data_IF_176368037227
#
_entry.id   IF_176368037227
#
_cell.length_a   1.000
_cell.length_b   1.000
_cell.length_c   1.000
_cell.angle_alpha   90.00
_cell.angle_beta   90.00
_cell.angle_gamma   90.00
#
_symmetry.space_group_name_H-M   'P 1'
#
loop_
_entity.id
_entity.type
_entity.pdbx_description
1 polymer ?
#
# COMPACT_ATOMS: atom_id res chain seq x y z
N UNK A 1 34.94 -12.01 -29.56
CA UNK A 1 34.29 -10.82 -28.91
C UNK A 1 32.64 -10.93 -28.61
N UNK A 2 32.93 -11.85 -27.22
CA UNK A 2 30.77 -12.10 -26.54
C UNK A 2 30.06 -10.73 -26.87
N UNK A 3 29.13 -11.09 -27.47
CA UNK A 3 28.22 -9.94 -27.89
C UNK A 3 27.50 -9.35 -25.75
N UNK A 4 27.61 -7.79 -25.84
CA UNK A 4 27.02 -7.72 -24.38
C UNK A 4 25.54 -8.25 -24.66
N UNK A 5 24.82 -8.26 -25.14
CA UNK A 5 23.84 -9.13 -24.52
C UNK A 5 23.66 -10.08 -23.77
N UNK A 6 25.10 -11.11 -24.46
CA UNK A 6 25.21 -12.10 -23.25
C UNK A 6 25.98 -12.56 -21.96
N UNK A 7 26.30 -11.20 -21.77
CA UNK A 7 26.44 -10.80 -20.69
C UNK A 7 25.94 -9.76 -19.44
N UNK A 8 24.84 -9.20 -20.48
CA UNK A 8 23.97 -8.29 -19.73
C UNK A 8 22.55 -8.69 -19.68
N UNK A 9 22.24 -9.65 -18.45
CA UNK A 9 20.28 -9.91 -18.43
C UNK A 9 19.79 -8.71 -17.94
N UNK A 10 18.36 -8.06 -18.63
CA UNK A 10 17.42 -7.70 -18.02
C UNK A 10 16.35 -7.68 -17.32
N UNK A 11 16.24 -7.34 -16.16
CA UNK A 11 15.16 -8.09 -15.26
C UNK A 11 14.21 -7.41 -15.87
N UNK A 12 12.99 -8.07 -16.21
CA UNK A 12 11.60 -7.77 -16.93
C UNK A 12 10.82 -7.24 -15.67
N UNK A 13 11.09 -7.54 -14.34
CA UNK A 13 10.16 -7.12 -13.14
C UNK A 13 10.24 -5.38 -13.21
N UNK A 14 11.59 -4.95 -13.67
CA UNK A 14 11.87 -3.39 -13.36
C UNK A 14 11.45 -2.58 -14.60
N UNK A 15 10.95 -3.18 -15.93
CA UNK A 15 10.03 -2.44 -16.88
C UNK A 15 9.21 -1.30 -16.75
N UNK A 16 8.44 -1.60 -15.65
CA UNK A 16 7.01 -0.49 -15.72
C UNK A 16 7.78 0.03 -14.19
N UNK A 17 7.22 1.00 -14.08
CA UNK A 17 6.93 2.26 -12.81
C UNK A 17 6.67 1.65 -11.63
N UNK A 18 6.84 1.71 -10.56
CA UNK A 18 6.22 1.29 -9.38
C UNK A 18 5.17 1.59 -9.48
N UNK A 19 3.82 1.05 -9.34
CA UNK A 19 2.48 1.97 -8.39
C UNK A 19 1.97 1.17 -7.16
N UNK A 20 2.13 1.89 -6.18
CA UNK A 20 1.74 1.04 -5.19
C UNK A 20 0.21 0.67 -5.09
N UNK A 21 -0.74 0.83 -5.67
CA UNK A 21 -2.22 0.31 -5.99
C UNK A 21 -1.68 -1.05 -6.44
N UNK A 22 -1.07 -0.72 -7.56
CA UNK A 22 -1.55 -2.57 -8.42
C UNK A 22 -0.21 -3.16 -8.10
N UNK A 23 0.46 -2.72 -7.48
CA UNK A 23 1.87 -3.48 -6.90
C UNK A 23 2.06 -4.36 -5.50
N UNK A 24 0.88 -3.58 -4.55
CA UNK A 24 1.15 -4.01 -3.37
C UNK A 24 1.05 -5.49 -2.93
N UNK A 25 0.49 -6.47 -3.99
CA UNK A 25 0.03 -7.97 -4.05
C UNK A 25 1.26 -8.52 -5.06
N UNK A 26 1.98 -8.14 -5.09
CA UNK A 26 3.13 -8.38 -6.18
C UNK A 26 4.33 -8.77 -5.56
N UNK A 27 4.69 -10.38 -4.77
CA UNK A 27 5.83 -10.56 -4.56
C UNK A 27 6.99 -10.41 -5.26
N UNK A 28 7.32 -10.37 -6.70
CA UNK A 28 8.32 -10.18 -7.32
C UNK A 28 8.82 -8.81 -7.27
N UNK A 29 7.97 -8.03 -6.64
CA UNK A 29 8.25 -6.32 -6.84
C UNK A 29 9.01 -6.09 -5.80
N UNK A 30 9.00 -7.12 -4.77
CA UNK A 30 9.40 -7.10 -3.19
C UNK A 30 11.07 -7.88 -3.67
N UNK A 31 11.16 -8.84 -4.08
CA UNK A 31 12.32 -9.74 -4.88
C UNK A 31 13.24 -8.85 -5.40
N UNK A 32 12.61 -7.84 -6.48
CA UNK A 32 13.30 -7.01 -7.22
C UNK A 32 14.52 -5.99 -6.64
N UNK A 33 13.96 -5.58 -5.30
CA UNK A 33 14.37 -4.79 -3.99
C UNK A 33 16.16 -4.86 -4.09
N UNK A 34 16.38 -3.98 -4.11
CA UNK A 34 18.26 -3.34 -4.12
C UNK A 34 18.61 -2.58 -2.94
N UNK A 35 18.22 -3.15 -1.64
CA UNK A 35 18.56 -2.28 -0.65
C UNK A 35 20.06 -1.07 -0.43
N UNK A 36 20.22 0.37 -0.83
CA UNK A 36 21.19 0.60 -0.28
C UNK A 36 21.25 1.66 0.63
N UNK A 37 22.39 1.87 1.25
CA UNK A 37 22.77 2.12 2.68
C UNK A 37 21.80 3.38 3.18
N UNK A 38 21.42 4.19 2.39
CA UNK A 38 20.35 5.43 2.60
C UNK A 38 18.62 4.66 3.17
N UNK A 39 18.81 4.13 1.51
CA UNK A 39 16.96 3.47 1.75
C UNK A 39 17.14 2.66 3.31
N UNK A 40 18.27 1.56 3.44
CA UNK A 40 18.27 0.69 5.09
C UNK A 40 18.54 1.70 5.82
N UNK A 41 18.86 2.99 6.22
CA UNK A 41 18.77 3.68 7.56
C UNK A 41 17.20 4.27 7.36
N UNK A 42 16.80 4.50 6.43
CA UNK A 42 15.02 5.11 6.36
C UNK A 42 14.54 4.00 6.74
N UNK A 43 14.23 2.48 6.22
CA UNK A 43 14.02 1.54 6.71
C UNK A 43 13.70 1.45 8.16
N UNK A 44 15.00 1.36 8.95
CA UNK A 44 15.52 1.62 10.12
C UNK A 44 14.69 2.52 11.31
N UNK A 45 14.93 3.54 10.68
CA UNK A 45 14.24 4.68 11.70
C UNK A 45 13.06 4.60 11.67
N UNK A 46 12.18 4.07 9.92
CA UNK A 46 10.66 3.78 10.70
C UNK A 46 10.23 2.57 11.23
N UNK A 47 10.89 1.30 11.07
CA UNK A 47 10.45 0.20 11.29
C UNK A 47 10.64 0.53 12.97
N UNK A 48 11.59 1.14 13.51
CA UNK A 48 11.83 1.32 14.81
C UNK A 48 10.49 2.12 15.47
N UNK A 49 10.20 3.06 14.60
CA UNK A 49 9.30 3.63 15.22
C UNK A 49 7.73 3.04 15.42
N UNK A 50 7.66 2.46 14.20
CA UNK A 50 6.31 1.36 14.63
C UNK A 50 6.31 0.56 15.32
N UNK A 51 7.74 -0.36 15.33
CA UNK A 51 7.79 -1.01 16.48
C UNK A 51 8.08 -0.78 18.21
N UNK A 52 7.79 0.80 18.39
CA UNK A 52 7.82 1.56 19.33
C UNK A 52 6.74 2.00 19.85
N UNK A 53 5.88 2.04 18.70
CA UNK A 53 4.20 2.12 18.47
C UNK A 53 4.11 3.92 18.73
N UNK A 54 5.05 4.85 18.31
CA UNK A 54 5.68 5.80 18.15
C UNK A 54 4.47 6.43 16.17
N UNK A 55 3.68 7.36 16.87
CA UNK A 55 3.04 7.85 15.47
C UNK A 55 4.07 9.27 14.95
N UNK A 56 4.50 8.82 14.01
CA UNK A 56 5.14 9.14 12.92
C UNK A 56 4.73 9.60 11.44
N UNK A 57 4.72 11.21 11.28
CA UNK A 57 4.73 11.43 9.91
C UNK A 57 5.87 11.62 9.42
N UNK A 58 6.24 11.11 8.15
CA UNK A 58 7.16 11.04 7.33
C UNK A 58 7.04 11.50 6.17
N UNK A 59 8.24 12.46 5.31
CA UNK A 59 8.18 13.01 4.56
C UNK A 59 9.20 12.43 3.78
N UNK A 60 8.93 11.68 2.52
CA UNK A 60 10.31 11.33 1.37
C UNK A 60 9.85 11.79 0.57
N UNK A 61 11.58 12.97 0.39
CA UNK A 61 11.35 14.04 -0.77
C UNK A 61 12.85 13.33 -1.30
N UNK A 62 13.03 13.31 -3.04
CA UNK A 62 14.02 13.19 -3.73
C UNK A 62 13.65 13.74 -5.43
N UNK A 63 14.79 13.24 -6.14
CA UNK A 63 14.47 13.25 -7.31
C UNK A 63 13.57 11.91 -8.05
N UNK A 64 13.23 12.13 -8.90
CA UNK A 64 12.89 11.34 -10.14
C UNK A 64 13.70 9.94 -10.15
N UNK A 65 13.06 8.85 -9.90
CA UNK A 65 13.84 7.82 -10.60
C UNK A 65 14.99 7.27 -9.60
N UNK A 66 14.88 7.61 -8.19
CA UNK A 66 15.61 7.30 -7.09
C UNK A 66 15.05 6.18 -5.99
N UNK A 67 14.08 5.65 -6.68
CA UNK A 67 13.36 4.28 -5.89
C UNK A 67 12.87 4.60 -5.23
N UNK A 68 12.36 5.77 -4.69
CA UNK A 68 11.32 6.15 -3.40
C UNK A 68 10.09 4.88 -3.52
N UNK A 69 9.34 5.27 -4.46
CA UNK A 69 8.26 4.35 -4.42
C UNK A 69 8.43 2.46 -4.13
N UNK A 70 9.29 2.15 -4.96
CA UNK A 70 10.26 1.21 -4.61
C UNK A 70 10.53 0.81 -3.00
N UNK A 71 10.67 1.49 -2.35
CA UNK A 71 11.48 1.60 -1.08
C UNK A 71 10.24 1.69 -0.53
N UNK A 72 8.81 2.08 -0.35
CA UNK A 72 7.57 2.53 -0.30
C UNK A 72 7.12 1.06 -0.04
N UNK A 73 6.90 0.84 -1.79
CA UNK A 73 6.44 -0.41 -1.70
C UNK A 73 6.90 -1.92 -0.79
N UNK A 74 8.17 -2.08 -0.74
CA UNK A 74 8.57 -3.18 0.41
C UNK A 74 8.38 -2.51 1.67
N UNK A 75 8.26 -1.27 1.87
CA UNK A 75 7.77 -1.14 3.92
C UNK A 75 6.48 -1.24 3.71
N UNK A 76 5.54 -1.52 3.24
CA UNK A 76 3.93 -1.56 2.83
C UNK A 76 4.28 -3.38 2.98
N UNK A 77 5.14 -3.85 2.24
CA UNK A 77 4.91 -5.50 1.93
C UNK A 77 5.42 -5.82 3.10
N UNK A 78 6.26 -5.57 3.95
CA UNK A 78 6.60 -5.81 5.24
C UNK A 78 5.85 -5.78 6.34
N UNK A 79 4.96 -4.49 6.21
CA UNK A 79 4.03 -4.14 7.27
C UNK A 79 2.29 -5.17 6.65
N UNK A 80 1.85 -4.88 5.81
CA UNK A 80 0.52 -5.52 5.30
C UNK A 80 0.59 -6.81 4.65
N UNK A 81 1.67 -7.15 3.95
CA UNK A 81 1.43 -8.90 3.05
C UNK A 81 1.26 -9.92 3.99
N UNK A 82 0.17 -10.92 3.40
CA UNK A 82 -0.39 -11.80 4.10
C UNK A 82 0.98 -12.84 4.15
N UNK A 83 0.63 -13.57 5.69
CA UNK A 83 1.79 -14.29 5.90
C UNK A 83 1.36 -15.97 5.47
N UNK A 84 1.59 -15.71 4.07
CA UNK A 84 1.68 -17.11 3.47
C UNK A 84 3.57 -17.74 3.62
N UNK A 85 3.25 -18.89 3.58
CA UNK A 85 4.54 -19.89 3.20
C UNK A 85 5.47 -19.44 1.68
N UNK A 86 4.81 -18.48 0.78
CA UNK A 86 5.00 -17.62 -0.17
C UNK A 86 6.23 -16.31 0.08
N UNK A 87 5.11 -15.90 0.60
CA UNK A 87 5.19 -14.52 1.23
C UNK A 87 6.15 -14.30 2.27
N UNK A 88 6.70 -15.48 2.63
CA UNK A 88 7.61 -15.79 4.13
C UNK A 88 8.69 -15.85 3.81
N UNK A 89 8.97 -16.47 2.04
CA UNK A 89 9.94 -16.71 1.31
C UNK A 89 10.86 -15.71 0.65
N UNK A 90 9.81 -14.49 0.40
CA UNK A 90 10.04 -13.43 -0.55
C UNK A 90 10.45 -12.41 1.08
N UNK A 91 9.70 -12.29 2.26
CA UNK A 91 10.33 -11.50 2.68
C UNK A 91 11.75 -11.99 3.83
N UNK A 92 12.53 -13.31 3.76
CA UNK A 92 13.17 -13.67 4.44
C UNK A 92 14.50 -13.55 3.14
N UNK A 93 14.38 -13.58 1.78
CA UNK A 93 15.13 -12.97 0.81
C UNK A 93 15.57 -11.33 1.70
N UNK A 94 14.26 -10.85 1.22
CA UNK A 94 14.31 -9.30 1.54
C UNK A 94 15.60 -9.19 3.07
N UNK A 95 15.13 -9.84 3.76
CA UNK A 95 16.04 -9.56 4.77
C UNK A 95 17.26 -10.05 5.04
N UNK A 96 17.71 -10.98 4.21
CA UNK A 96 18.89 -11.13 3.85
C UNK A 96 19.89 -10.45 2.90
N UNK A 97 18.94 -10.07 2.07
CA UNK A 97 19.35 -8.81 1.12
C UNK A 97 19.85 -7.03 1.75
N UNK A 98 18.96 -7.15 2.70
CA UNK A 98 19.52 -5.86 3.69
C UNK A 98 20.37 -6.34 4.53
N UNK A 99 20.48 -7.49 5.08
CA UNK A 99 21.68 -7.79 6.27
C UNK A 99 23.01 -7.65 5.25
N UNK A 100 23.04 -7.87 4.39
CA UNK A 100 24.61 -7.72 3.60
C UNK A 100 24.84 -6.33 3.41
N UNK A 101 23.91 -5.29 3.58
CA UNK A 101 24.54 -4.18 2.97
C UNK A 101 25.44 -3.33 3.68
N UNK A 102 25.65 -3.45 5.43
CA UNK A 102 26.34 -3.15 6.48
C UNK A 102 26.11 -3.06 7.57
N UNK A 103 26.78 -2.56 8.58
CA UNK A 103 26.20 -3.09 10.07
C UNK A 103 25.09 -2.41 10.63
N UNK A 104 24.64 -1.18 10.06
CA UNK A 104 23.11 -1.21 10.24
C UNK A 104 22.02 -1.59 9.40
N UNK A 105 22.40 -2.51 8.06
CA UNK A 105 21.56 -3.79 7.33
C UNK A 105 21.50 -4.98 8.59
N UNK A 106 22.20 -5.36 9.08
CA UNK A 106 21.92 -6.35 10.14
C UNK A 106 20.88 -5.96 11.30
N UNK A 107 20.66 -4.77 11.86
CA UNK A 107 19.57 -4.35 12.59
C UNK A 107 18.21 -4.32 12.43
N UNK A 108 18.73 -3.74 10.82
CA UNK A 108 17.33 -3.41 10.33
C UNK A 108 16.77 -4.81 10.12
N UNK A 109 17.54 -5.61 9.78
CA UNK A 109 17.03 -6.93 9.00
C UNK A 109 15.84 -7.89 10.41
N UNK A 110 16.51 -7.49 11.60
CA UNK A 110 15.75 -7.82 13.11
C UNK A 110 14.94 -7.46 13.28
N UNK A 111 14.79 -5.75 12.93
CA UNK A 111 13.27 -4.79 12.79
C UNK A 111 11.96 -5.47 11.72
N UNK A 112 12.81 -5.81 10.34
CA UNK A 112 11.36 -6.83 9.67
C UNK A 112 11.41 -8.10 10.18
N UNK A 113 12.16 -8.53 10.78
CA UNK A 113 11.95 -9.72 11.03
C UNK A 113 10.80 -9.59 12.74
N UNK A 114 10.82 -8.73 13.22
CA UNK A 114 10.07 -8.22 14.81
C UNK A 114 8.83 -7.87 14.32
N UNK A 115 8.64 -6.67 13.19
CA UNK A 115 7.43 -6.24 12.66
C UNK A 115 6.63 -7.17 11.73
N UNK A 116 7.52 -8.02 10.80
CA UNK A 116 6.63 -9.20 9.89
C UNK A 116 6.41 -10.49 11.15
N UNK A 117 6.83 -10.62 12.27
CA UNK A 117 6.47 -12.07 13.10
C UNK A 117 4.70 -11.08 13.78
N UNK A 118 4.90 -9.96 14.21
CA UNK A 118 4.00 -9.25 14.84
C UNK A 118 2.67 -9.08 14.25
N UNK A 119 1.67 -7.77 14.25
CA UNK A 119 0.19 -7.97 13.57
C UNK A 119 1.08 -7.09 12.27
N UNK A 120 0.06 -7.41 11.76
CA UNK A 120 -0.44 -7.01 10.03
C UNK A 120 -1.43 -5.80 10.19
N UNK A 121 -0.59 -4.77 9.66
CA UNK A 121 -1.16 -3.54 9.70
C UNK A 121 -1.97 -3.41 8.14
N UNK A 122 -3.35 -2.40 8.21
CA UNK A 122 -3.94 -2.22 7.07
C UNK A 122 -3.37 -0.87 6.20
N UNK A 123 -2.93 -1.20 5.20
CA UNK A 123 -2.30 0.40 4.57
C UNK A 123 -3.47 1.03 3.95
N UNK A 124 -3.71 2.09 4.16
CA UNK A 124 -4.43 3.03 3.78
C UNK A 124 -3.91 3.78 2.68
N UNK A 125 -4.02 3.52 1.04
CA UNK A 125 -3.44 4.07 0.18
C UNK A 125 -4.52 5.79 0.16
N UNK A 126 -3.90 6.82 -0.48
CA UNK A 126 -4.80 7.89 -0.55
C UNK A 126 -4.42 8.49 -1.81
N UNK A 127 -4.46 9.00 -2.86
CA UNK A 127 -4.28 9.51 -3.87
C UNK A 127 -4.29 11.03 -3.85
N UNK A 128 -3.47 12.44 -4.67
CA UNK A 128 -3.57 13.13 -4.33
C UNK A 128 -4.41 13.86 -5.12
N UNK A 129 -5.79 13.08 -6.15
CA UNK A 129 -6.74 14.03 -7.08
C UNK A 129 -7.55 14.48 -6.45
N UNK A 130 -8.16 14.48 -4.63
CA UNK A 130 -9.22 14.82 -4.56
C UNK A 130 -9.09 16.26 -3.63
N UNK A 131 -10.16 17.00 -3.72
CA UNK A 131 -10.07 18.47 -3.34
C UNK A 131 -10.65 18.61 -1.57
N UNK A 132 -10.64 17.33 -1.12
CA UNK A 132 -10.98 16.65 0.51
C UNK A 132 -10.10 15.72 0.76
N UNK A 133 -9.56 16.27 2.07
CA UNK A 133 -8.53 14.74 2.44
C UNK A 133 -9.73 13.82 3.29
N UNK A 134 -10.79 14.11 3.57
CA UNK A 134 -11.90 13.19 4.73
C UNK A 134 -12.27 12.16 3.68
N UNK A 135 -12.81 12.86 2.63
CA UNK A 135 -12.87 12.16 1.34
C UNK A 135 -12.00 10.99 0.77
N UNK A 136 -10.89 11.27 0.43
CA UNK A 136 -9.75 10.57 -0.30
C UNK A 136 -9.44 9.74 0.84
N UNK A 137 -9.43 10.30 2.70
CA UNK A 137 -9.43 9.13 3.84
C UNK A 137 -10.63 7.88 3.45
N UNK A 138 -11.91 8.37 3.13
CA UNK A 138 -13.07 7.39 3.39
C UNK A 138 -12.26 6.75 1.95
N UNK A 139 -12.09 7.06 1.09
CA UNK A 139 -12.30 6.01 -0.36
C UNK A 139 -11.11 5.39 0.42
N UNK A 140 -10.26 5.88 0.62
CA UNK A 140 -8.69 4.60 0.59
C UNK A 140 -9.14 3.71 1.32
N UNK A 141 -9.69 4.12 2.30
CA UNK A 141 -10.05 3.16 4.12
C UNK A 141 -11.09 1.89 3.19
N UNK A 142 -11.95 2.45 2.41
CA UNK A 142 -13.13 1.61 1.92
C UNK A 142 -12.57 0.41 0.91
N UNK A 143 -11.27 1.00 -0.06
CA UNK A 143 -10.83 0.54 -0.65
C UNK A 143 -9.85 -0.60 0.01
N UNK A 144 -8.87 -0.15 0.99
CA UNK A 144 -8.43 -1.24 1.73
C UNK A 144 -9.37 -2.22 2.49
N UNK A 145 -10.42 -2.24 2.73
CA UNK A 145 -11.32 -2.91 3.83
C UNK A 145 -11.86 -4.11 2.67
N UNK A 146 -12.32 -2.98 1.43
CA UNK A 146 -12.61 -4.30 0.66
C UNK A 146 -11.93 -5.32 0.06
N UNK A 147 -10.08 -4.89 -0.47
CA UNK A 147 -9.49 -5.23 -0.31
C UNK A 147 -8.50 -6.73 -0.01
N UNK A 148 -9.14 -6.25 1.56
CA UNK A 148 -8.93 -7.34 2.98
C UNK A 148 -9.89 -8.34 2.88
N UNK A 149 -11.30 -8.46 2.27
CA UNK A 149 -12.33 -9.13 1.98
C UNK A 149 -13.41 -8.73 3.48
N UNK A 150 -12.84 -7.70 3.82
CA UNK A 150 -13.62 -6.94 5.42
C UNK A 150 -14.70 -6.00 5.08
N UNK A 151 -15.79 -6.65 4.20
CA UNK A 151 -17.28 -6.12 3.46
C UNK A 151 -18.33 -5.25 4.33
N UNK A 152 -17.97 -6.11 5.67
CA UNK A 152 -19.02 -5.67 6.78
C UNK A 152 -18.62 -4.45 7.77
N UNK A 153 -17.54 -4.34 7.44
CA UNK A 153 -16.27 -2.68 8.32
C UNK A 153 -16.39 -1.74 7.82
N UNK A 154 -17.26 -1.85 6.16
CA UNK A 154 -16.99 -0.87 5.36
C UNK A 154 -17.88 0.67 5.89
N UNK A 155 -17.63 1.86 5.95
CA UNK A 155 -17.98 2.44 6.29
C UNK A 155 -19.22 3.38 5.46
N UNK A 156 -20.54 3.32 5.79
CA UNK A 156 -21.64 3.71 4.44
C UNK A 156 -20.74 5.38 4.48
N UNK A 157 -20.37 5.36 3.35
CA UNK A 157 -19.93 6.81 2.59
C UNK A 157 -21.67 7.62 2.54
N UNK A 158 -21.60 8.89 2.01
CA UNK A 158 -22.36 10.17 1.62
C UNK A 158 -23.45 9.67 0.67
N UNK A 159 -22.62 8.78 -0.42
CA UNK A 159 -23.16 8.38 -1.65
C UNK A 159 -24.20 7.06 -1.25
N UNK A 160 -23.77 6.13 -0.74
CA UNK A 160 -23.99 5.41 0.01
C UNK A 160 -25.54 5.34 0.34
N UNK A 161 -25.15 6.48 1.65
CA UNK A 161 -26.57 7.34 2.51
C UNK A 161 -27.74 7.42 1.47
N UNK A 162 -27.28 8.39 0.66
CA UNK A 162 -27.94 9.09 -0.12
C UNK A 162 -29.36 8.28 -0.57
N UNK A 163 -27.69 7.19 -1.33
CA UNK A 163 -28.86 6.12 -2.27
C UNK A 163 -30.00 5.54 -1.20
N UNK A 164 -29.55 4.92 -0.09
CA UNK A 164 -30.17 3.97 0.75
C UNK A 164 -31.55 4.90 1.27
N UNK A 165 -31.43 6.02 1.36
CA UNK A 165 -32.57 6.71 1.75
C UNK A 165 -33.59 7.28 0.04
N UNK A 166 -32.69 7.52 -0.97
CA UNK A 166 -33.67 6.92 -1.93
C UNK A 166 -34.43 6.23 -2.43
N UNK A 167 -34.01 5.02 -1.83
CA UNK A 167 -34.27 3.18 -2.11
C UNK A 167 -35.42 3.72 -0.75
N UNK A 168 -35.55 4.31 -0.17
CA UNK A 168 -36.55 4.29 1.24
C UNK A 168 -37.46 4.97 0.74
N UNK A 169 -37.66 6.03 0.12
CA UNK A 169 -38.27 6.92 -0.31
C UNK A 169 -39.13 6.48 -1.72
N UNK A 170 -38.79 5.35 -2.19
CA UNK A 170 -39.15 4.74 -3.38
C UNK A 170 -40.38 3.83 -2.98
N UNK A 171 -40.10 3.35 -1.75
CA UNK A 171 -40.84 1.81 -0.98
C UNK A 171 -41.69 2.61 0.06
N UNK A 172 -41.52 3.66 0.90
CA UNK A 172 -42.48 4.17 1.80
C UNK A 172 -43.26 5.56 1.46
N UNK A 173 -42.42 6.02 0.40
CA UNK A 173 -43.09 7.19 -0.27
C UNK A 173 -43.37 7.64 -1.71
N UNK A 174 -43.77 6.85 -2.25
CA UNK A 174 -43.57 6.59 -4.01
C UNK A 174 -44.19 8.04 -4.23
N UNK A 175 -45.64 8.43 -3.98
CA UNK A 175 -45.66 9.96 -4.43
C UNK A 175 -44.93 10.66 -4.52
N UNK A 176 -44.28 11.21 -3.51
CA UNK A 176 -43.45 11.90 -3.17
C UNK A 176 -42.09 11.57 -3.55
N UNK A 177 -41.73 10.47 -4.23
CA UNK A 177 -40.65 9.86 -5.12
C UNK A 177 -40.83 10.54 -6.73
N UNK A 178 -42.25 9.76 -6.79
CA UNK A 178 -42.39 10.02 -8.42
C UNK A 178 -42.59 11.75 -8.52
N UNK A 179 -42.92 12.56 -7.46
CA UNK A 179 -42.97 14.08 -7.80
C UNK A 179 -41.84 14.51 -7.93
N UNK A 180 -40.82 14.43 -7.03
CA UNK A 180 -39.41 14.50 -7.27
C UNK A 180 -38.78 14.56 -8.69
N UNK A 181 -39.03 12.95 -9.15
CA UNK A 181 -38.10 12.83 -10.01
C UNK A 181 -39.10 13.47 -11.50
N UNK A 182 -40.18 13.84 -11.30
CA UNK A 182 -40.91 14.82 -12.53
C UNK A 182 -40.49 16.17 -12.78
N UNK A 183 -39.73 16.74 -11.42
CA UNK A 183 -39.09 17.95 -11.96
C UNK A 183 -37.45 18.21 -11.65
N UNK A 184 -36.80 17.10 -11.84
CA UNK A 184 -35.82 16.81 -11.84
C UNK A 184 -35.22 16.32 -13.68
N UNK A 185 -36.34 15.73 -14.06
CA UNK A 185 -36.01 14.91 -15.13
C UNK A 185 -35.67 16.51 -16.36
N UNK A 186 -34.60 16.71 -17.27
CA UNK A 186 -34.17 17.27 -18.39
C UNK A 186 -35.42 17.60 -18.69
#
# INVERSE_FOLDING_TARGET
>A
LDSLKDIVKFNNNFKTAVNLYLSLNKPEKVLGYIPTKSSVSFMGEYLKAVIDNKEQATLMVGPYGKGKSHLLLVLLAVLSMERTKTNKKVISQLVENVSDVDEVGKIVSEYIKKVWGNKRFLPVLITGNTGDLNQAFLYGLNDALKREGLKDLVPDTYYDIAVNRIENWERDYIDTYNFCLLYTSP
#
